data_IF_048116782566
#
_entry.id   IF_048116782566
#
_cell.length_a   1.000
_cell.length_b   1.000
_cell.length_c   1.000
_cell.angle_alpha   90.00
_cell.angle_beta   90.00
_cell.angle_gamma   90.00
#
_symmetry.space_group_name_H-M   'P 1'
#
loop_
_entity.id
_entity.type
_entity.pdbx_description
1 polymer ?
#
# COMPACT_ATOMS: atom_id res chain seq x y z
N UNK A 1 -11.58 16.71 -5.45
CA UNK A 1 -12.43 16.31 -4.26
C UNK A 1 -12.35 14.61 -3.92
N UNK A 2 -12.79 14.61 -5.02
CA UNK A 2 -12.93 13.00 -4.88
C UNK A 2 -11.58 12.18 -5.40
N UNK A 3 -10.80 12.45 -5.79
CA UNK A 3 -9.34 11.59 -5.76
C UNK A 3 -8.51 12.19 -4.94
N UNK A 4 -8.86 12.88 -3.96
CA UNK A 4 -7.98 13.20 -2.86
C UNK A 4 -8.49 12.13 -1.51
N UNK A 5 -9.83 11.76 -1.23
CA UNK A 5 -10.28 11.28 -0.84
C UNK A 5 -10.14 9.53 -0.93
N UNK A 6 -9.46 9.27 -1.85
CA UNK A 6 -9.29 7.90 -2.20
C UNK A 6 -7.59 7.91 -1.98
N UNK A 7 -6.81 8.54 -2.39
CA UNK A 7 -5.59 8.68 -1.59
C UNK A 7 -5.26 8.39 -0.55
N UNK A 8 -6.11 9.30 0.20
CA UNK A 8 -5.96 9.97 1.64
C UNK A 8 -6.59 8.51 2.63
N UNK A 9 -7.69 7.20 1.77
CA UNK A 9 -8.38 6.15 2.48
C UNK A 9 -7.36 5.32 2.12
N UNK A 10 -6.54 4.81 0.96
CA UNK A 10 -5.90 3.92 0.75
C UNK A 10 -4.59 4.05 1.78
N UNK A 11 -4.10 5.41 2.19
CA UNK A 11 -3.00 5.52 2.91
C UNK A 11 -3.57 5.36 4.48
N UNK A 12 -4.34 6.03 5.01
CA UNK A 12 -4.51 5.55 6.32
C UNK A 12 -4.75 4.11 6.69
N UNK A 13 -5.12 3.70 5.57
CA UNK A 13 -6.04 2.05 5.92
C UNK A 13 -4.65 1.28 6.55
N UNK A 14 -4.03 1.74 5.76
CA UNK A 14 -2.13 1.01 6.17
C UNK A 14 -1.57 0.94 7.21
N UNK A 15 -1.66 2.28 7.63
CA UNK A 15 -1.65 2.71 9.03
C UNK A 15 -2.56 2.20 10.51
N UNK A 16 -4.01 2.13 9.93
CA UNK A 16 -5.39 1.41 10.54
C UNK A 16 -4.82 0.07 10.82
N UNK A 17 -4.50 -0.54 9.79
CA UNK A 17 -3.95 -2.02 9.44
C UNK A 17 -2.86 -2.32 10.93
N UNK A 18 -1.94 -1.38 10.56
CA UNK A 18 -0.48 -1.38 11.25
C UNK A 18 -0.77 -1.51 13.01
N UNK A 19 -1.86 -0.21 13.36
CA UNK A 19 -2.65 -0.10 14.46
C UNK A 19 -3.38 -1.13 15.03
N UNK A 20 -4.23 -1.95 14.25
CA UNK A 20 -5.35 -2.94 14.69
C UNK A 20 -4.84 -3.73 15.93
N UNK A 21 -3.36 -4.11 16.20
CA UNK A 21 -3.52 -4.97 17.09
C UNK A 21 -3.59 -4.32 18.52
N UNK A 22 -3.12 -3.26 18.65
CA UNK A 22 -2.76 -2.28 19.40
C UNK A 22 -4.09 -1.61 20.02
N UNK A 23 -4.94 -1.61 19.12
CA UNK A 23 -6.04 -0.90 19.15
C UNK A 23 -7.45 -2.05 19.81
N UNK A 24 -7.30 -3.65 19.56
CA UNK A 24 -8.19 -4.69 19.74
C UNK A 24 -7.38 -5.24 20.49
N UNK A 25 -6.40 -4.75 21.67
CA UNK A 25 -5.98 -5.56 22.86
C UNK A 25 -5.73 -6.90 22.62
N UNK A 26 -5.10 -7.30 21.24
CA UNK A 26 -4.64 -8.87 20.56
C UNK A 26 -3.42 -9.06 21.26
N UNK A 27 -2.80 -9.60 21.87
CA UNK A 27 -1.69 -9.96 22.49
C UNK A 27 -0.92 -10.25 21.66
N UNK A 28 -0.16 -9.56 21.51
CA UNK A 28 1.22 -9.85 20.34
C UNK A 28 2.36 -10.37 21.07
N UNK A 29 2.11 -11.55 21.31
CA UNK A 29 3.11 -12.09 22.02
C UNK A 29 3.96 -12.30 20.76
N UNK A 30 5.55 -12.23 20.98
CA UNK A 30 6.59 -12.28 19.86
C UNK A 30 7.22 -12.01 19.38
N UNK A 31 8.48 -11.74 18.62
CA UNK A 31 8.84 -10.87 17.59
C UNK A 31 8.33 -10.63 16.31
N UNK A 32 7.75 -11.59 15.66
CA UNK A 32 6.85 -11.76 14.28
C UNK A 32 6.04 -10.36 14.46
N UNK A 33 4.74 -10.33 15.63
CA UNK A 33 3.43 -9.57 14.96
C UNK A 33 4.29 -8.12 15.07
N UNK A 34 4.92 -7.86 16.13
CA UNK A 34 5.87 -6.42 16.40
C UNK A 34 6.43 -5.77 14.93
N UNK A 35 7.17 -6.93 13.88
CA UNK A 35 8.33 -6.43 12.98
C UNK A 35 7.55 -6.63 11.73
N UNK A 36 5.98 -7.51 11.95
CA UNK A 36 4.94 -7.04 10.59
C UNK A 36 4.22 -5.79 10.92
N UNK A 37 3.74 -5.28 12.28
CA UNK A 37 3.29 -3.66 12.44
C UNK A 37 4.06 -2.68 12.38
N UNK A 38 5.52 -3.05 12.77
CA UNK A 38 6.24 -1.72 12.21
C UNK A 38 6.41 -1.59 10.99
N UNK A 39 6.67 -2.67 9.92
CA UNK A 39 6.86 -2.70 8.68
C UNK A 39 5.54 -2.00 7.73
N UNK A 40 4.10 -2.42 8.67
CA UNK A 40 2.93 -1.69 8.09
C UNK A 40 2.96 -0.34 8.69
N UNK A 41 3.37 -0.13 9.64
CA UNK A 41 3.46 1.85 10.18
C UNK A 41 4.55 2.26 9.34
N UNK A 42 5.12 1.90 9.14
CA UNK A 42 6.73 2.72 8.46
C UNK A 42 6.20 2.73 7.15
N UNK A 43 5.70 1.82 6.39
CA UNK A 43 5.46 1.96 4.70
C UNK A 43 3.48 2.98 4.78
N UNK A 44 2.81 2.90 5.70
CA UNK A 44 1.53 3.42 6.11
C UNK A 44 1.97 5.17 6.22
N UNK A 45 2.56 5.05 7.48
CA UNK A 45 3.16 6.85 7.73
C UNK A 45 3.62 7.20 6.63
N UNK A 46 4.79 6.23 5.69
CA UNK A 46 5.52 7.67 4.54
C UNK A 46 4.89 7.76 3.45
N UNK A 47 3.50 6.60 3.32
CA UNK A 47 2.56 6.90 1.76
C UNK A 47 1.47 8.58 2.27
N UNK A 48 0.85 7.94 4.02
CA UNK A 48 0.24 9.05 4.15
C UNK A 48 1.01 10.49 4.57
N UNK A 49 2.09 10.81 5.20
CA UNK A 49 2.84 12.28 4.90
C UNK A 49 3.17 12.14 3.93
N UNK A 50 3.24 11.34 2.88
CA UNK A 50 3.53 11.99 1.77
C UNK A 50 2.42 12.78 0.45
N UNK A 51 1.10 11.85 0.72
CA UNK A 51 -0.26 12.50 0.30
C UNK A 51 -0.45 13.93 1.22
N UNK A 52 -0.16 13.88 2.49
CA UNK A 52 -0.88 14.72 3.39
C UNK A 52 0.18 16.35 2.87
N UNK A 53 0.96 15.84 2.52
CA UNK A 53 2.17 17.46 1.77
C UNK A 53 1.35 17.32 0.64
N UNK A 54 1.21 16.68 -0.10
CA UNK A 54 0.72 17.07 -1.80
C UNK A 54 -0.62 17.91 -1.22
N UNK A 55 -1.37 17.43 -0.40
CA UNK A 55 -2.73 18.24 -0.06
C UNK A 55 -2.58 19.88 0.59
N UNK A 56 -1.41 19.74 1.15
CA UNK A 56 -1.19 21.15 2.10
C UNK A 56 -0.05 22.08 1.03
N UNK A 57 0.17 21.74 0.12
CA UNK A 57 0.82 22.03 -0.80
C UNK A 57 -0.03 22.49 -2.13
N UNK A 58 -1.53 22.11 -2.33
CA UNK A 58 -2.68 22.48 -3.20
C UNK A 58 -2.67 21.81 -4.13
N UNK A 59 -1.40 20.43 -4.39
CA UNK A 59 -0.91 19.77 -6.19
C UNK A 59 -1.57 18.75 -5.79
N UNK A 60 -2.78 18.59 -5.14
CA UNK A 60 -3.75 16.87 -5.07
C UNK A 60 -4.98 17.93 -5.86
N UNK A 61 -4.56 19.11 -6.24
CA UNK A 61 -5.95 20.10 -6.68
C UNK A 61 -6.62 19.29 -8.47
N UNK A 62 -5.13 18.53 -9.14
CA UNK A 62 -4.79 18.09 -10.44
C UNK A 62 -5.58 16.65 -10.21
N UNK A 63 -6.43 16.17 -11.17
CA UNK A 63 -7.41 15.04 -11.31
C UNK A 63 -5.95 14.16 -12.05
N UNK A 64 -5.93 12.92 -11.02
CA UNK A 64 -4.97 11.50 -11.49
C UNK A 64 -5.38 11.54 -12.93
N UNK A 65 -4.25 10.55 -13.27
CA UNK A 65 -4.23 10.51 -15.21
C UNK A 65 -5.14 9.72 -15.12
N UNK A 66 -5.41 8.43 -13.89
CA UNK A 66 -5.94 7.22 -14.49
C UNK A 66 -7.56 7.83 -14.35
N UNK A 67 -8.38 9.31 -13.22
CA UNK A 67 -9.62 8.76 -13.55
C UNK A 67 -10.25 9.98 -14.28
N UNK A 68 -9.13 10.62 -14.65
CA UNK A 68 -9.48 11.19 -15.90
C UNK A 68 -9.85 10.52 -17.44
N UNK A 69 -8.94 9.46 -17.70
CA UNK A 69 -8.79 8.48 -18.39
C UNK A 69 -10.39 7.37 -18.33
N UNK A 70 -10.30 7.17 -16.55
CA UNK A 70 -11.72 6.63 -16.84
C UNK A 70 -13.12 7.45 -17.36
N UNK A 71 -13.14 8.52 -17.07
CA UNK A 71 -14.23 9.33 -16.79
C UNK A 71 -13.99 10.04 -18.49
N UNK A 72 -12.84 10.08 -19.65
CA UNK A 72 -13.28 10.88 -20.67
C UNK A 72 -13.12 9.65 -21.59
N UNK A 73 -12.84 8.64 -21.61
CA UNK A 73 -13.13 7.38 -22.43
C UNK A 73 -13.54 6.26 -22.13
N UNK A 74 -13.38 6.11 -20.44
CA UNK A 74 -14.41 4.64 -20.42
C UNK A 74 -16.04 4.96 -20.20
N UNK A 75 -15.64 5.75 -19.27
CA UNK A 75 -17.79 6.29 -18.89
C UNK A 75 -18.26 6.96 -19.68
N UNK A 76 -17.23 7.81 -20.56
CA UNK A 76 -18.15 8.64 -22.15
C UNK A 76 -18.52 8.08 -22.74
N UNK A 77 -18.15 6.94 -22.80
CA UNK A 77 -18.17 5.69 -23.96
C UNK A 77 -19.69 4.63 -23.68
N UNK A 78 -19.99 4.91 -22.27
CA UNK A 78 -21.16 4.25 -21.98
C UNK A 78 -22.06 5.51 -21.56
N UNK A 79 -21.94 6.55 -22.14
CA UNK A 79 -22.87 7.74 -21.73
C UNK A 79 -22.45 8.35 -20.39
N UNK A 80 -21.86 8.49 -19.81
CA UNK A 80 -21.69 8.79 -18.12
C UNK A 80 -20.84 9.67 -18.34
N UNK A 81 -21.45 11.21 -18.59
CA UNK A 81 -20.56 12.56 -18.59
C UNK A 81 -20.84 13.43 -18.00
N UNK A 82 -22.06 13.15 -17.32
CA UNK A 82 -22.21 14.60 -16.16
C UNK A 82 -21.98 13.70 -14.84
N UNK A 83 -21.34 14.31 -14.62
CA UNK A 83 -20.60 14.70 -13.12
C UNK A 83 -21.66 14.67 -12.04
N UNK A 84 -22.67 15.52 -12.05
CA UNK A 84 -23.58 15.38 -11.10
C UNK A 84 -24.82 14.08 -10.88
N UNK A 85 -24.36 12.88 -12.09
CA UNK A 85 -25.13 12.38 -11.89
C UNK A 85 -25.31 11.35 -11.08
N UNK A 86 -26.11 10.55 -11.18
CA UNK A 86 -26.35 9.43 -9.90
C UNK A 86 -25.36 8.51 -11.13
N UNK A 87 -25.54 8.02 -12.11
CA UNK A 87 -24.15 7.20 -12.54
C UNK A 87 -23.43 7.04 -12.66
N UNK A 88 -23.02 8.97 -12.80
CA UNK A 88 -21.21 8.84 -12.16
C UNK A 88 -21.32 9.14 -11.21
N UNK A 89 -21.38 9.29 -9.75
CA UNK A 89 -21.31 8.93 -8.72
C UNK A 89 -21.21 7.82 -8.42
N UNK A 90 -21.96 6.70 -8.64
CA UNK A 90 -22.27 5.64 -8.41
C UNK A 90 -20.68 4.56 -9.21
N UNK A 91 -20.46 5.06 -10.43
CA UNK A 91 -19.20 4.25 -11.24
C UNK A 91 -18.05 4.67 -10.43
N UNK A 92 -18.11 5.33 -10.15
CA UNK A 92 -16.47 6.50 -8.98
C UNK A 92 -16.83 5.28 -8.05
N UNK A 93 -17.66 5.16 -7.16
CA UNK A 93 -17.95 4.76 -5.79
C UNK A 93 -17.53 3.42 -5.91
N UNK A 94 -18.15 2.70 -6.88
CA UNK A 94 -17.85 1.21 -7.52
C UNK A 94 -16.29 1.05 -7.42
N UNK A 95 -15.89 1.99 -8.37
CA UNK A 95 -14.47 1.79 -8.85
C UNK A 95 -13.39 2.19 -7.43
N UNK A 96 -13.79 2.95 -6.39
CA UNK A 96 -12.81 3.45 -5.28
C UNK A 96 -12.99 1.92 -4.44
N UNK A 97 -14.26 1.60 -4.45
CA UNK A 97 -14.54 0.12 -3.42
C UNK A 97 -14.06 -1.14 -3.93
N UNK A 98 -14.02 -1.52 -5.10
CA UNK A 98 -13.29 -2.59 -5.50
C UNK A 98 -11.75 -2.44 -5.67
N UNK A 99 -11.05 -1.34 -5.79
CA UNK A 99 -10.00 -0.88 -5.21
C UNK A 99 -9.51 -0.99 -3.90
N UNK A 100 -10.44 -0.51 -3.33
CA UNK A 100 -9.97 -0.59 -1.84
C UNK A 100 -10.24 -2.30 -0.80
N UNK A 101 -11.11 -2.66 -1.40
CA UNK A 101 -11.64 -4.31 -1.20
C UNK A 101 -10.33 -5.32 -1.72
N UNK A 102 -10.00 -5.37 -2.86
CA UNK A 102 -8.56 -5.59 -3.21
C UNK A 102 -6.88 -5.55 -2.71
N UNK A 103 -7.25 -4.34 -2.34
CA UNK A 103 -5.71 -3.52 -1.57
C UNK A 103 -5.80 -4.15 -0.04
N UNK A 104 -6.74 -3.84 0.66
CA UNK A 104 -7.35 -4.34 1.77
C UNK A 104 -6.93 -6.00 1.85
N UNK A 105 -8.10 -6.80 1.37
CA UNK A 105 -7.77 -8.48 1.42
C UNK A 105 -6.16 -8.65 0.68
N UNK A 106 -5.06 -8.27 -0.08
CA UNK A 106 -4.31 -8.61 -0.30
C UNK A 106 -3.49 -8.08 0.38
N UNK A 107 -3.34 -6.90 0.98
CA UNK A 107 -2.30 -6.06 2.16
C UNK A 107 -2.56 -6.39 3.13
N UNK A 108 -3.98 -6.88 3.87
CA UNK A 108 -4.32 -7.35 5.28
C UNK A 108 -3.36 -8.59 5.62
N UNK A 109 -3.16 -9.71 4.40
CA UNK A 109 -3.17 -10.95 4.57
C UNK A 109 -1.44 -11.30 5.44
N UNK A 110 -0.45 -10.47 5.01
CA UNK A 110 0.72 -11.41 5.80
C UNK A 110 0.41 -10.55 7.33
N UNK A 111 -0.41 -9.52 7.59
CA UNK A 111 -0.36 -8.95 8.85
C UNK A 111 -1.32 -9.87 9.81
N UNK A 112 -2.28 -10.59 8.95
CA UNK A 112 -2.97 -11.51 9.58
C UNK A 112 -2.09 -12.74 10.04
N UNK A 113 -1.55 -13.30 8.67
CA UNK A 113 -0.89 -14.55 9.11
C UNK A 113 0.27 -14.85 10.12
N UNK A 114 0.73 -13.86 9.88
CA UNK A 114 2.18 -13.47 11.18
C UNK A 114 1.37 -12.85 12.40
N UNK A 115 0.11 -12.28 12.05
CA UNK A 115 -0.19 -12.38 13.56
C UNK A 115 -1.09 -13.48 14.58
N UNK A 116 -2.00 -14.36 13.79
CA UNK A 116 -2.12 -15.42 14.10
C UNK A 116 -1.65 -17.12 13.51
N UNK A 117 -0.08 -16.76 13.33
CA UNK A 117 -0.02 -17.93 12.97
C UNK A 117 0.86 -18.76 14.24
N UNK A 118 2.04 -18.99 13.35
CA UNK A 118 3.27 -19.85 14.17
C UNK A 118 3.69 -18.68 15.11
N UNK A 119 4.27 -19.54 16.42
CA UNK A 119 4.15 -18.92 18.05
C UNK A 119 5.85 -19.48 18.06
N UNK A 120 6.41 -20.27 17.25
CA UNK A 120 8.41 -20.20 17.49
C UNK A 120 8.68 -18.61 17.85
N UNK A 121 9.46 -18.65 19.03
CA UNK A 121 10.13 -17.65 19.42
C UNK A 121 11.19 -17.34 18.13
N UNK A 122 11.74 -18.05 17.40
CA UNK A 122 12.87 -17.38 16.67
C UNK A 122 12.43 -17.91 15.17
N UNK A 123 12.83 -16.49 14.49
CA UNK A 123 13.22 -16.23 12.98
C UNK A 123 13.20 -17.84 12.38
N UNK A 124 12.36 -18.21 11.03
CA UNK A 124 13.51 -18.74 10.09
C UNK A 124 14.25 -17.77 9.40
N UNK A 125 15.31 -18.65 8.32
CA UNK A 125 15.81 -18.35 7.64
C UNK A 125 15.33 -17.28 6.12
N UNK A 126 14.26 -18.28 5.72
CA UNK A 126 12.92 -17.67 5.12
C UNK A 126 12.87 -16.25 5.41
N UNK A 127 12.20 -15.89 6.56
CA UNK A 127 11.23 -14.78 7.50
C UNK A 127 12.70 -13.94 7.65
N UNK A 128 13.95 -14.53 7.63
CA UNK A 128 15.20 -12.64 7.95
C UNK A 128 15.89 -12.45 6.48
N UNK A 129 15.51 -13.55 5.51
CA UNK A 129 15.57 -12.96 4.42
C UNK A 129 14.57 -12.14 3.83
N UNK A 130 13.55 -12.52 3.75
CA UNK A 130 12.62 -11.14 3.37
C UNK A 130 12.31 -10.05 4.27
N UNK A 131 12.77 -10.30 5.69
CA UNK A 131 12.68 -8.77 6.37
C UNK A 131 14.14 -7.93 6.03
N UNK A 132 15.42 -8.73 5.36
CA UNK A 132 16.26 -7.85 4.77
C UNK A 132 16.19 -7.23 2.99
N UNK A 133 15.11 -7.92 2.46
CA UNK A 133 14.64 -7.81 1.23
C UNK A 133 13.33 -6.36 1.45
N UNK A 134 12.60 -6.75 2.39
CA UNK A 134 11.85 -5.57 2.56
C UNK A 134 12.92 -4.57 2.82
N UNK A 135 13.98 -4.02 3.61
CA UNK A 135 14.55 -2.89 4.07
C UNK A 135 15.04 -2.48 2.98
N UNK A 136 16.05 -3.32 2.45
CA UNK A 136 16.43 -2.79 0.77
C UNK A 136 15.48 -2.69 -0.14
N UNK A 137 13.75 -3.02 -0.27
CA UNK A 137 13.21 -2.54 -1.24
C UNK A 137 12.55 -1.43 -0.86
N UNK A 138 12.74 -1.06 0.44
CA UNK A 138 12.18 0.38 1.40
C UNK A 138 13.54 1.71 0.36
N UNK A 139 14.85 1.01 0.81
CA UNK A 139 15.73 2.13 0.52
C UNK A 139 15.75 2.56 -0.96
N UNK A 140 15.35 1.06 -1.64
CA UNK A 140 15.13 1.29 -3.14
C UNK A 140 14.31 2.18 -3.56
N UNK A 141 12.90 1.96 -3.35
CA UNK A 141 11.71 2.85 -3.62
C UNK A 141 12.23 4.31 -3.03
N UNK A 142 12.37 4.65 -1.72
CA UNK A 142 12.77 6.03 -1.09
C UNK A 142 14.12 6.80 -1.98
N UNK A 143 14.84 5.40 -2.51
CA UNK A 143 16.29 6.74 -2.99
C UNK A 143 15.58 6.61 -4.33
N UNK A 144 14.52 6.22 -5.47
CA UNK A 144 14.34 6.67 -6.23
C UNK A 144 13.50 7.27 -6.60
N UNK A 145 12.64 7.70 -5.22
CA UNK A 145 11.95 9.21 -5.19
C UNK A 145 12.45 10.26 -4.76
N UNK A 146 13.71 10.27 -3.80
CA UNK A 146 14.62 11.20 -4.20
C UNK A 146 15.24 11.76 -5.22
N UNK A 147 15.83 10.96 -5.92
CA UNK A 147 16.02 11.10 -7.39
C UNK A 147 14.84 11.75 -8.36
N UNK A 148 13.66 11.19 -8.30
CA UNK A 148 13.38 11.77 -8.71
C UNK A 148 12.44 13.37 -8.62
N UNK A 149 12.70 13.58 -7.09
CA UNK A 149 12.29 15.12 -6.70
C UNK A 149 13.77 16.09 -6.97
N UNK A 150 14.47 15.84 -6.93
CA UNK A 150 15.98 16.44 -7.21
C UNK A 150 15.82 16.67 -8.72
N UNK A 151 15.90 15.87 -9.52
CA UNK A 151 15.45 16.23 -11.02
C UNK A 151 14.33 16.93 -11.10
N UNK A 152 12.87 16.78 -10.77
CA UNK A 152 12.39 18.14 -11.30
C UNK A 152 12.51 19.25 -10.38
N UNK A 153 13.01 19.38 -9.19
CA UNK A 153 13.46 20.93 -8.55
C UNK A 153 14.92 21.31 -9.67
N UNK A 154 15.91 20.88 -10.21
CA UNK A 154 17.01 20.90 -10.86
C UNK A 154 15.96 21.69 -12.20
N UNK A 155 15.19 21.15 -12.96
CA UNK A 155 14.24 21.30 -13.98
C UNK A 155 13.62 22.80 -14.13
N UNK A 156 13.07 22.86 -12.92
CA UNK A 156 12.50 23.86 -12.32
C UNK A 156 13.54 25.06 -12.13
N UNK A 157 14.14 25.04 -11.32
CA UNK A 157 15.44 25.94 -11.58
C UNK A 157 15.86 26.47 -12.56
N UNK A 158 15.76 25.31 -13.58
CA UNK A 158 16.85 25.69 -14.43
C UNK A 158 15.90 26.12 -15.86
N UNK A 159 14.24 26.59 -15.79
CA UNK A 159 13.80 26.52 -16.72
C UNK A 159 13.27 25.58 -17.58
N UNK A 160 13.82 24.52 -17.77
CA UNK A 160 13.48 23.58 -18.20
C UNK A 160 11.97 22.53 -18.36
N UNK A 161 11.46 22.76 -19.21
CA UNK A 161 9.73 22.41 -19.51
C UNK A 161 9.81 20.89 -20.00
N UNK A 162 9.31 20.02 -19.92
CA UNK A 162 8.53 18.51 -20.76
C UNK A 162 9.99 17.66 -20.81
N UNK A 163 11.09 17.59 -19.47
CA UNK A 163 12.20 16.71 -19.38
C UNK A 163 11.72 15.70 -18.70
N UNK A 164 12.26 14.74 -19.11
CA UNK A 164 12.26 12.93 -18.83
C UNK A 164 13.42 12.63 -17.47
N UNK A 165 12.68 11.51 -16.95
CA UNK A 165 14.01 12.01 -15.76
C UNK A 165 14.56 10.53 -16.41
N UNK A 166 15.94 10.67 -16.16
CA UNK A 166 16.72 9.55 -16.74
C UNK A 166 18.15 9.22 -16.00
N UNK A 167 17.76 10.00 -14.63
CA UNK A 167 18.98 9.98 -13.87
C UNK A 167 19.11 8.68 -12.76
N UNK A 168 19.97 8.16 -12.16
CA UNK A 168 20.33 7.29 -11.14
C UNK A 168 19.26 5.98 -11.61
N UNK A 169 18.50 5.53 -10.97
CA UNK A 169 17.95 4.90 -10.82
C UNK A 169 16.65 4.51 -12.53
N UNK A 170 15.71 5.70 -12.35
CA UNK A 170 15.59 6.47 -13.69
C UNK A 170 15.78 6.19 -14.81
N UNK A 171 17.06 5.93 -15.24
CA UNK A 171 17.66 5.78 -16.53
C UNK A 171 17.12 4.22 -17.29
N UNK A 172 17.13 3.14 -16.11
CA UNK A 172 16.82 1.78 -16.30
C UNK A 172 15.58 1.49 -16.47
N UNK A 173 14.76 2.35 -15.67
CA UNK A 173 12.91 2.12 -15.64
C UNK A 173 12.45 3.27 -15.63
N UNK A 174 11.13 3.06 -16.09
CA UNK A 174 10.45 4.28 -16.37
C UNK A 174 9.96 5.02 -14.46
N UNK A 175 9.94 3.58 -14.17
CA UNK A 175 9.01 3.66 -12.68
C UNK A 175 9.59 2.67 -11.77
N UNK A 176 11.26 3.48 -11.46
CA UNK A 176 11.88 2.24 -10.74
C UNK A 176 11.39 2.25 -9.31
N UNK A 177 10.49 3.06 -8.35
CA UNK A 177 9.84 3.57 -7.29
C UNK A 177 8.53 2.69 -6.95
N UNK A 178 7.53 2.34 -8.24
CA UNK A 178 6.44 1.39 -7.72
C UNK A 178 7.44 -0.25 -8.30
N UNK A 179 8.50 -0.19 -8.75
CA UNK A 179 9.27 -1.82 -8.31
C UNK A 179 9.61 -1.91 -7.21
N UNK A 180 10.29 -0.71 -6.26
CA UNK A 180 10.71 -1.23 -5.03
C UNK A 180 9.51 -1.20 -4.59
N UNK A 181 7.99 -0.37 -4.55
CA UNK A 181 6.96 -0.56 -3.62
C UNK A 181 6.51 -2.38 -4.15
N UNK A 182 6.25 -2.94 -5.18
CA UNK A 182 6.29 -4.06 -4.91
C UNK A 182 6.90 -5.08 -5.10
N UNK A 183 8.18 -4.89 -4.75
CA UNK A 183 8.98 -5.08 -3.85
C UNK A 183 8.94 -5.02 -2.18
N UNK A 184 8.83 -4.31 -1.79
CA UNK A 184 8.05 -3.78 -0.49
C UNK A 184 6.59 -5.43 -0.02
N UNK A 185 5.75 -5.48 -0.40
CA UNK A 185 5.06 -5.98 -0.60
C UNK A 185 5.55 -7.67 -0.43
N UNK A 186 6.01 -8.36 -1.66
CA UNK A 186 6.44 -9.24 -2.30
C UNK A 186 7.81 -10.10 -1.07
N UNK A 187 7.84 -8.78 -0.42
CA UNK A 187 8.75 -8.97 0.59
C UNK A 187 8.04 -9.76 1.98
N UNK A 188 7.33 -8.81 2.24
CA UNK A 188 5.85 -9.08 3.30
C UNK A 188 5.59 -10.56 3.14
N UNK A 189 5.18 -10.74 1.76
CA UNK A 189 4.52 -11.88 1.56
C UNK A 189 5.66 -13.17 1.64
N UNK A 190 6.88 -12.97 1.76
CA UNK A 190 7.79 -13.97 1.86
C UNK A 190 8.16 -14.26 3.60
N UNK A 191 8.20 -13.03 4.24
CA UNK A 191 7.88 -13.22 5.87
C UNK A 191 6.92 -13.98 6.17
N UNK A 192 5.94 -14.27 5.83
CA UNK A 192 4.66 -14.61 6.17
C UNK A 192 4.42 -16.17 5.41
N UNK A 193 4.98 -16.41 4.59
CA UNK A 193 5.07 -18.06 3.67
C UNK A 193 5.32 -18.99 5.42
N UNK A 194 6.49 -18.54 6.44
CA UNK A 194 6.78 -19.96 7.45
C UNK A 194 5.56 -20.15 8.13
N UNK A 195 4.81 -18.93 8.84
CA UNK A 195 3.65 -19.24 9.19
C UNK A 195 2.47 -19.51 8.93
N UNK A 196 2.13 -19.03 6.99
CA UNK A 196 1.19 -19.73 6.26
C UNK A 196 1.37 -21.08 6.49
N UNK A 197 2.54 -21.74 5.66
CA UNK A 197 3.05 -22.86 5.81
C UNK A 197 2.42 -23.96 7.36
N UNK A 198 2.65 -23.37 8.63
CA UNK A 198 2.53 -23.80 9.56
C UNK A 198 1.41 -23.86 9.85
N UNK A 199 -0.13 -22.61 9.65
CA UNK A 199 -1.38 -22.81 9.98
C UNK A 199 -2.11 -23.95 8.52
N UNK A 200 -1.43 -23.99 7.42
CA UNK A 200 -1.57 -25.23 7.08
C UNK A 200 -1.64 -26.38 7.36
N UNK A 201 -0.73 -26.85 8.28
CA UNK A 201 -0.06 -28.35 8.58
C UNK A 201 -1.04 -28.38 9.92
N UNK A 202 -1.38 -27.87 10.80
CA UNK A 202 -2.21 -27.46 11.57
C UNK A 202 -3.40 -26.26 11.84
N UNK A 203 -4.20 -26.89 11.05
CA UNK A 203 -5.29 -26.31 10.54
C UNK A 203 -5.95 -26.61 12.37
N UNK A 204 -6.30 -25.56 12.82
CA UNK A 204 -6.54 -25.33 14.20
C UNK A 204 -7.75 -24.04 13.80
N UNK A 205 -9.54 -24.77 13.60
CA UNK A 205 -10.41 -24.51 13.06
C UNK A 205 -11.07 -22.85 14.49
N UNK A 206 -9.94 -22.70 15.23
CA UNK A 206 -10.44 -21.39 16.07
C UNK A 206 -9.52 -20.73 15.73
N UNK A 207 -8.57 -20.91 14.71
CA UNK A 207 -7.24 -19.18 14.20
C UNK A 207 -8.27 -19.01 13.20
N UNK A 208 -8.93 -20.14 12.34
CA UNK A 208 -9.45 -19.68 10.47
C UNK A 208 -10.45 -18.77 10.95
N UNK A 209 -10.99 -19.11 12.22
CA UNK A 209 -12.82 -18.40 13.16
C UNK A 209 -11.87 -17.22 13.17
N UNK A 210 -11.02 -16.88 13.68
CA UNK A 210 -10.10 -15.82 14.20
C UNK A 210 -10.27 -14.92 13.32
N UNK A 211 -9.40 -15.57 12.28
CA UNK A 211 -9.35 -14.72 10.95
C UNK A 211 -10.24 -14.13 10.00
N UNK A 212 -11.00 -15.09 10.39
CA UNK A 212 -12.66 -14.91 9.76
C UNK A 212 -13.09 -13.64 10.30
N UNK A 213 -13.37 -13.63 11.16
CA UNK A 213 -13.84 -12.67 12.38
C UNK A 213 -13.36 -11.49 12.44
N UNK A 214 -12.06 -11.51 12.47
CA UNK A 214 -10.93 -10.47 12.20
C UNK A 214 -11.33 -9.37 10.94
N UNK A 215 -11.34 -9.87 9.76
CA UNK A 215 -12.02 -9.42 8.30
C UNK A 215 -13.21 -9.17 8.97
N UNK A 216 -14.21 -9.79 9.27
CA UNK A 216 -15.55 -9.32 9.28
C UNK A 216 -16.18 -8.29 10.23
N UNK A 217 -14.77 -7.87 11.29
CA UNK A 217 -15.06 -7.02 12.28
C UNK A 217 -14.44 -5.45 11.57
N UNK A 218 -13.56 -5.47 10.29
CA UNK A 218 -13.10 -4.57 9.41
C UNK A 218 -13.57 -4.07 8.46
N UNK A 219 -14.97 -4.79 8.38
CA UNK A 219 -15.38 -3.94 6.83
C UNK A 219 -16.90 -3.33 7.11
#
# INVERSE_FOLDING_TARGET
MYCFITSLKHTFSLVTIGLMPILNEVPFKGLRPKLIMIAYLVSGLRMALGATLLFLTGRLQQEFPRYLYLREIIWAKKGITDESSFDFKISMQKDILVQCLCNMGALCMPMMIQGFGYNSEELTYLEIFGWILWYFSIMFEHTADRQKKRFIKDCKEKNINNAVCDVGLWRYSRHPNYFGEWMVWNSLIITSLPSLLALWQTPDETILVKIGESVCMNI
#
